data_IF_159188903814
#
_entry.id   IF_159188903814
#
_cell.length_a   1.000
_cell.length_b   1.000
_cell.length_c   1.000
_cell.angle_alpha   90.00
_cell.angle_beta   90.00
_cell.angle_gamma   90.00
#
_symmetry.space_group_name_H-M   'P 1'
#
loop_
_entity.id
_entity.type
_entity.pdbx_description
1 polymer ?
#
# COMPACT_ATOMS: atom_id res chain seq x y z
N UNK A 1 0.62 36.16 -19.47
CA UNK A 1 0.23 35.07 -19.02
C UNK A 1 -0.82 34.98 -18.67
N UNK A 2 -1.98 33.71 -18.81
CA UNK A 2 -3.20 33.17 -18.10
C UNK A 2 -2.57 32.45 -17.22
N UNK A 3 -3.62 32.44 -16.17
CA UNK A 3 -3.65 32.02 -14.77
C UNK A 3 -3.90 29.90 -15.08
N UNK A 4 -4.28 29.95 -16.61
CA UNK A 4 -5.02 28.97 -16.76
C UNK A 4 -3.72 28.08 -17.65
N UNK A 5 -2.70 28.71 -18.07
CA UNK A 5 -1.71 28.11 -18.52
C UNK A 5 -0.47 27.76 -17.65
N UNK A 6 -0.24 28.87 -16.49
CA UNK A 6 0.21 28.18 -15.30
C UNK A 6 -0.10 26.68 -14.40
N UNK A 7 -1.50 27.06 -14.21
CA UNK A 7 -2.22 25.64 -13.67
C UNK A 7 -2.10 24.40 -14.89
N UNK A 8 -2.42 24.06 -15.87
CA UNK A 8 -1.76 23.30 -17.11
C UNK A 8 -0.68 22.66 -16.63
N UNK A 9 0.41 23.80 -16.52
CA UNK A 9 1.66 23.17 -17.16
C UNK A 9 2.28 22.73 -14.98
N UNK A 10 1.23 23.49 -14.15
CA UNK A 10 1.87 22.62 -12.62
C UNK A 10 1.26 21.50 -13.29
N UNK A 11 -0.07 21.50 -13.37
CA UNK A 11 -0.40 20.16 -13.65
C UNK A 11 0.36 18.59 -14.48
N UNK A 12 0.89 19.23 -15.17
CA UNK A 12 1.49 18.42 -16.31
C UNK A 12 2.78 18.48 -15.54
N UNK A 13 3.41 18.95 -14.86
CA UNK A 13 4.88 18.37 -14.36
C UNK A 13 4.52 17.48 -12.99
N UNK A 14 3.29 17.92 -12.21
CA UNK A 14 2.76 16.95 -11.32
C UNK A 14 2.96 15.50 -12.02
N UNK A 15 2.17 15.35 -12.80
CA UNK A 15 2.05 13.99 -13.54
C UNK A 15 3.01 13.13 -13.69
N UNK A 16 4.24 14.50 -14.17
CA UNK A 16 5.48 13.61 -14.76
C UNK A 16 6.39 12.92 -13.67
N UNK A 17 6.44 13.71 -12.27
CA UNK A 17 6.68 13.06 -11.16
C UNK A 17 6.24 12.47 -10.17
N UNK A 18 4.58 11.99 -10.81
CA UNK A 18 3.56 10.79 -10.71
C UNK A 18 4.80 9.47 -11.11
N UNK A 19 4.85 9.54 -12.02
CA UNK A 19 5.15 8.24 -13.18
C UNK A 19 6.44 8.24 -12.70
N UNK A 20 7.67 8.78 -12.38
CA UNK A 20 8.50 9.08 -12.25
C UNK A 20 8.84 8.11 -10.58
N UNK A 21 7.79 8.40 -9.99
CA UNK A 21 7.95 7.54 -8.33
C UNK A 21 7.06 6.65 -8.76
N UNK A 22 6.55 6.18 -9.71
CA UNK A 22 5.47 5.43 -9.90
C UNK A 22 6.64 4.05 -10.81
N UNK A 23 7.27 4.23 -11.38
CA UNK A 23 8.23 3.41 -12.23
C UNK A 23 9.51 3.30 -11.56
N UNK A 24 9.72 3.76 -10.35
CA UNK A 24 10.75 3.64 -9.27
C UNK A 24 10.59 2.90 -8.09
N UNK A 25 9.37 2.38 -8.06
CA UNK A 25 8.67 1.97 -7.06
C UNK A 25 8.94 0.50 -6.91
N UNK A 26 9.59 -0.09 -5.52
CA UNK A 26 9.60 -1.30 -5.67
C UNK A 26 8.89 -1.97 -4.49
N UNK A 27 8.57 -3.04 -4.35
CA UNK A 27 7.45 -3.73 -3.56
C UNK A 27 8.51 -5.30 -2.98
N UNK A 28 8.18 -4.98 -1.90
CA UNK A 28 8.90 -6.55 -1.31
C UNK A 28 8.28 -7.09 0.12
N UNK A 29 8.32 -8.03 0.04
CA UNK A 29 7.43 -8.61 1.03
C UNK A 29 8.50 -9.36 2.22
N UNK A 30 8.06 -8.38 3.50
CA UNK A 30 9.19 -8.70 4.72
C UNK A 30 9.44 -10.11 5.48
N UNK A 31 8.31 -10.92 4.88
CA UNK A 31 8.15 -12.04 5.74
C UNK A 31 8.98 -13.34 5.17
N UNK A 32 9.51 -12.87 4.25
CA UNK A 32 10.40 -13.66 3.83
C UNK A 32 11.74 -13.99 4.70
N UNK A 33 12.12 -12.54 4.95
CA UNK A 33 13.46 -12.74 6.08
C UNK A 33 12.96 -12.47 7.70
N UNK A 34 12.14 -12.18 7.81
CA UNK A 34 11.45 -12.66 9.21
C UNK A 34 10.10 -13.25 9.31
N UNK A 35 10.49 -14.43 9.89
CA UNK A 35 9.11 -15.35 10.44
C UNK A 35 8.34 -14.88 11.07
N UNK A 36 8.16 -14.06 11.82
CA UNK A 36 7.63 -13.97 12.88
C UNK A 36 6.75 -12.61 12.24
N UNK A 37 7.01 -11.94 11.02
CA UNK A 37 6.32 -11.32 9.95
C UNK A 37 4.60 -11.60 10.21
N UNK A 38 4.28 -10.42 10.30
CA UNK A 38 2.39 -10.55 10.49
C UNK A 38 2.09 -10.94 8.58
N UNK A 39 2.61 -10.92 7.88
CA UNK A 39 2.43 -11.15 6.33
C UNK A 39 2.53 -12.07 6.09
N UNK A 40 3.75 -12.96 6.85
CA UNK A 40 4.09 -14.10 6.37
C UNK A 40 3.28 -15.00 6.85
N UNK A 41 2.46 -14.70 8.58
CA UNK A 41 1.85 -15.69 9.04
C UNK A 41 0.87 -15.50 8.52
N UNK A 42 0.03 -14.31 8.01
CA UNK A 42 -1.38 -14.21 7.85
C UNK A 42 -1.49 -14.89 6.15
N UNK A 43 -0.47 -14.91 5.16
CA UNK A 43 -0.74 -15.68 4.03
C UNK A 43 -0.66 -16.77 4.08
N UNK A 44 0.45 -17.88 4.96
CA UNK A 44 0.72 -18.97 4.92
C UNK A 44 0.05 -19.59 6.13
N UNK A 45 -0.34 -19.21 6.77
CA UNK A 45 -0.96 -20.07 8.15
C UNK A 45 -2.52 -19.44 8.18
N UNK A 46 -3.72 -19.60 7.82
CA UNK A 46 -4.74 -18.49 7.83
C UNK A 46 -5.64 -19.82 9.35
N UNK A 47 -5.08 -20.60 9.62
CA UNK A 47 -5.66 -21.57 10.69
C UNK A 47 -5.32 -20.89 12.14
N UNK A 48 -4.49 -19.60 11.89
CA UNK A 48 -4.01 -19.15 13.24
C UNK A 48 -5.26 -18.34 14.36
N UNK A 49 -6.24 -17.86 13.60
CA UNK A 49 -7.27 -17.03 13.98
C UNK A 49 -8.64 -17.61 13.67
N UNK A 50 -8.43 -18.99 13.39
CA UNK A 50 -9.91 -19.84 13.22
C UNK A 50 -10.69 -19.37 12.20
N UNK A 51 -10.48 -18.13 11.49
CA UNK A 51 -11.87 -16.96 11.03
C UNK A 51 -11.40 -17.23 9.40
N UNK A 52 -11.74 -16.15 8.59
CA UNK A 52 -11.83 -16.19 7.59
C UNK A 52 -10.53 -16.50 6.46
N UNK A 53 -9.42 -16.96 7.25
CA UNK A 53 -7.90 -16.99 6.70
C UNK A 53 -7.89 -18.59 5.88
N UNK A 54 -8.65 -19.74 7.21
CA UNK A 54 -9.42 -21.06 6.55
C UNK A 54 -10.04 -21.20 5.07
N UNK A 55 -10.83 -19.89 5.40
CA UNK A 55 -11.93 -20.10 4.21
C UNK A 55 -11.36 -19.74 2.75
N UNK A 56 -10.55 -18.64 3.27
CA UNK A 56 -10.32 -17.72 1.97
C UNK A 56 -8.93 -17.16 2.23
N UNK A 57 -8.14 -17.74 1.95
CA UNK A 57 -6.27 -17.73 1.89
C UNK A 57 -5.94 -16.46 1.19
N UNK A 58 -5.36 -15.82 1.56
CA UNK A 58 -4.65 -14.40 0.72
C UNK A 58 -3.49 -14.76 -0.10
N UNK A 59 -3.63 -15.16 -1.33
CA UNK A 59 -2.41 -15.06 -2.71
C UNK A 59 -1.73 -14.14 -2.91
N UNK A 60 -0.28 -13.99 -3.23
CA UNK A 60 0.53 -13.09 -3.29
C UNK A 60 0.14 -12.57 -4.77
N UNK A 61 -0.20 -12.89 -5.38
CA UNK A 61 -1.13 -12.19 -6.95
C UNK A 61 -2.20 -11.00 -6.23
N UNK A 62 -2.86 -11.95 -5.50
CA UNK A 62 -4.21 -10.52 -4.89
C UNK A 62 -3.94 -9.66 -4.73
N UNK A 63 -2.55 -9.89 -3.41
CA UNK A 63 -1.80 -8.46 -3.36
C UNK A 63 -1.37 -7.60 -4.10
N UNK A 64 -0.31 -8.38 -4.93
CA UNK A 64 0.35 -7.71 -6.18
C UNK A 64 -0.58 -6.75 -7.18
N UNK A 65 -1.88 -7.47 -7.40
CA UNK A 65 -2.80 -6.56 -8.30
C UNK A 65 -3.83 -5.62 -7.13
N UNK A 66 -3.15 -5.77 -5.82
CA UNK A 66 -3.99 -3.99 -5.17
C UNK A 66 -3.03 -3.20 -5.18
N UNK A 67 -1.79 -3.61 -4.98
CA UNK A 67 -0.69 -2.62 -5.22
C UNK A 67 -0.55 -2.19 -6.50
N UNK A 68 -0.67 -2.45 -7.65
CA UNK A 68 -1.41 -2.41 -8.87
C UNK A 68 -1.58 -1.18 -9.51
N UNK A 69 -3.34 -1.50 -8.42
CA UNK A 69 -4.15 -0.38 -8.57
C UNK A 69 -3.94 0.64 -7.64
N UNK A 70 -3.12 1.17 -6.54
CA UNK A 70 -2.81 1.93 -5.95
C UNK A 70 -1.24 2.65 -6.43
N UNK A 71 -0.44 2.42 -6.91
CA UNK A 71 0.85 2.82 -7.30
C UNK A 71 1.04 4.11 -7.59
N UNK A 72 0.19 4.56 -8.10
CA UNK A 72 -0.69 6.03 -8.52
C UNK A 72 -0.64 6.64 -7.19
N UNK A 73 -2.00 5.97 -6.43
CA UNK A 73 -2.12 6.68 -5.60
C UNK A 73 -0.90 7.36 -4.45
N UNK A 74 -0.58 6.38 -4.66
CA UNK A 74 0.49 6.07 -3.12
C UNK A 74 1.59 7.14 -3.65
N UNK A 75 2.00 7.25 -4.93
CA UNK A 75 2.94 8.13 -5.30
C UNK A 75 2.57 9.54 -5.53
N UNK A 76 1.58 9.76 -5.41
CA UNK A 76 0.69 11.01 -5.27
C UNK A 76 1.02 11.47 -4.05
N UNK A 77 0.74 10.66 -2.92
CA UNK A 77 1.32 10.99 -1.76
C UNK A 77 2.44 10.92 -0.81
N UNK A 78 2.93 10.27 -1.76
CA UNK A 78 4.21 10.76 -1.51
C UNK A 78 4.91 12.08 -1.82
N UNK A 79 4.70 12.80 -2.83
CA UNK A 79 5.01 13.58 -3.66
C UNK A 79 3.93 14.80 -2.72
N UNK A 80 3.08 14.78 -2.30
CA UNK A 80 2.45 15.69 -1.35
C UNK A 80 2.84 15.57 0.09
N UNK A 81 3.24 14.58 0.47
CA UNK A 81 4.35 14.21 1.86
C UNK A 81 2.88 14.44 2.33
N UNK A 82 2.04 13.44 2.15
CA UNK A 82 1.35 12.46 3.10
C UNK A 82 2.04 11.33 3.61
N UNK A 83 2.77 10.79 3.09
CA UNK A 83 3.66 9.21 2.98
C UNK A 83 4.56 9.57 3.70
N UNK A 84 5.40 9.27 4.25
CA UNK A 84 6.71 9.45 5.20
C UNK A 84 7.53 8.08 4.89
N UNK A 85 9.31 8.58 4.88
CA UNK A 85 9.74 7.60 5.09
C UNK A 85 9.47 6.61 6.60
N UNK A 86 9.69 5.33 6.75
CA UNK A 86 9.40 4.58 7.81
C UNK A 86 7.77 4.75 8.53
N UNK A 87 7.51 5.38 8.02
CA UNK A 87 6.25 5.56 8.86
C UNK A 87 5.25 4.84 7.95
N UNK A 88 4.24 3.55 8.44
CA UNK A 88 3.56 2.69 7.86
C UNK A 88 2.08 3.56 7.41
N UNK A 89 1.48 3.05 6.34
CA UNK A 89 0.38 3.49 6.26
C UNK A 89 -0.73 1.80 5.44
N UNK A 90 -1.70 2.19 5.04
CA UNK A 90 -2.89 1.08 5.07
C UNK A 90 -3.28 1.35 3.64
N UNK A 91 -3.55 0.18 2.79
CA UNK A 91 -4.43 -0.43 1.71
C UNK A 91 -5.78 -0.97 1.91
N UNK A 92 -6.45 -0.17 2.28
CA UNK A 92 -8.09 -1.18 2.40
C UNK A 92 -8.65 -1.39 0.46
N UNK A 93 -9.39 -2.67 0.42
CA UNK A 93 -10.21 -2.90 -0.40
C UNK A 93 -11.07 -3.84 0.19
N UNK A 94 -12.65 -2.84 -0.07
CA UNK A 94 -13.54 -3.85 0.40
C UNK A 94 -14.11 -4.59 -0.64
N UNK A 95 -13.76 -4.75 -1.75
CA UNK A 95 -14.64 -6.02 -2.59
C UNK A 95 -13.54 -6.93 -2.79
N UNK A 96 -12.18 -6.88 -2.43
CA UNK A 96 -11.62 -7.88 -2.27
C UNK A 96 -11.55 -8.08 -0.89
N UNK A 97 -11.84 -7.93 0.13
CA UNK A 97 -11.98 -7.84 1.80
C UNK A 97 -10.27 -8.09 1.97
N UNK A 98 -9.82 -7.18 1.38
CA UNK A 98 -8.36 -6.93 1.68
C UNK A 98 -7.81 -5.70 2.15
N UNK A 99 -6.93 -5.91 3.70
CA UNK A 99 -6.09 -4.81 3.86
C UNK A 99 -4.49 -4.68 4.38
N UNK A 100 -3.72 -4.16 3.49
CA UNK A 100 -2.29 -4.23 3.63
C UNK A 100 -1.85 -2.73 4.32
N UNK A 101 -0.82 -3.39 5.24
CA UNK A 101 0.47 -2.43 6.08
C UNK A 101 1.45 -2.45 5.34
N UNK A 102 1.77 -1.01 5.06
CA UNK A 102 2.64 -0.84 4.55
C UNK A 102 3.92 -0.08 4.79
N UNK A 103 5.13 -0.63 5.25
CA UNK A 103 6.26 0.28 5.22
C UNK A 103 6.90 1.05 4.46
N UNK A 104 6.65 2.36 4.32
CA UNK A 104 7.28 2.53 2.69
C UNK A 104 9.04 3.02 3.26
N UNK A 105 9.90 2.96 2.91
CA UNK A 105 11.44 3.43 2.88
C UNK A 105 11.28 4.06 1.31
N UNK A 106 12.08 4.89 2.08
CA UNK A 106 13.13 6.36 0.77
C UNK A 106 14.65 5.69 0.85
N UNK A 107 14.52 4.99 -0.84
CA UNK A 107 15.66 4.99 -0.65
C UNK A 107 16.60 6.13 -1.23
N UNK A 108 16.32 6.79 -2.04
CA UNK A 108 16.68 8.51 -2.91
C UNK A 108 16.19 8.45 -3.70
N UNK A 109 15.87 10.34 -3.71
CA UNK A 109 15.37 10.66 -4.79
C UNK A 109 13.75 10.21 -4.81
N UNK A 110 13.64 9.76 -6.21
CA UNK A 110 12.38 9.10 -6.51
C UNK A 110 11.89 7.69 -6.96
N UNK A 111 13.25 7.10 -5.55
CA UNK A 111 13.38 5.85 -5.57
C UNK A 111 13.14 5.28 -4.47
N UNK A 112 11.78 4.66 -4.02
CA UNK A 112 10.92 4.38 -2.53
C UNK A 112 11.09 2.26 -2.98
N UNK A 113 11.15 2.11 -1.90
CA UNK A 113 10.91 0.75 -1.96
C UNK A 113 9.49 0.57 -0.48
N UNK A 114 7.97 -0.20 -1.17
CA UNK A 114 6.98 -0.34 -0.29
C UNK A 114 7.48 -1.71 0.42
N UNK A 115 7.47 -2.01 1.54
CA UNK A 115 7.59 -3.18 2.69
C UNK A 115 6.61 -3.53 3.00
N UNK A 116 5.58 -4.63 2.26
CA UNK A 116 4.62 -5.26 2.63
C UNK A 116 4.64 -6.24 4.14
N UNK A 117 4.56 -5.55 5.22
CA UNK A 117 4.48 -6.21 6.77
C UNK A 117 3.02 -6.76 7.07
N UNK A 118 1.86 -6.92 6.54
CA UNK A 118 1.04 -7.63 7.15
C UNK A 118 -0.04 -7.29 6.43
N UNK A 119 -0.18 -8.26 6.13
CA UNK A 119 -1.75 -8.75 4.82
C UNK A 119 -2.87 -9.30 5.90
N UNK A 120 -4.12 -9.02 5.70
CA UNK A 120 -4.94 -9.28 6.59
C UNK A 120 -6.80 -9.29 5.67
N UNK A 121 -7.03 -10.71 5.90
CA UNK A 121 -8.58 -10.47 5.10
C UNK A 121 -9.39 -9.92 5.88
N UNK A 122 -10.03 -8.91 5.84
CA UNK A 122 -10.89 -8.12 6.32
C UNK A 122 -12.28 -8.07 5.88
N UNK A 123 -13.23 -8.32 6.92
CA UNK A 123 -14.64 -8.41 6.44
C UNK A 123 -15.40 -7.36 7.50
N UNK A 124 -16.74 -7.11 7.49
CA UNK A 124 -17.45 -6.73 8.45
C UNK A 124 -17.31 -6.92 9.75
N UNK A 125 -17.32 -8.27 9.90
CA UNK A 125 -17.20 -9.46 11.35
C UNK A 125 -15.79 -9.66 11.61
N UNK A 126 -15.17 -8.90 10.89
CA UNK A 126 -13.54 -8.99 11.22
C UNK A 126 -12.73 -7.83 10.71
N UNK A 127 -12.94 -6.50 11.08
CA UNK A 127 -12.34 -5.73 10.25
C UNK A 127 -10.95 -4.95 11.24
N UNK A 128 -9.66 -5.11 9.60
CA UNK A 128 -8.62 -4.29 10.52
C UNK A 128 -8.31 -3.12 10.97
N UNK A 129 -8.10 -3.00 12.21
CA UNK A 129 -7.79 -1.79 12.86
C UNK A 129 -6.45 -0.50 12.46
N UNK A 130 -7.07 0.81 12.30
CA UNK A 130 -6.11 1.39 11.94
C UNK A 130 -6.06 2.50 12.90
N UNK A 131 -4.60 2.84 13.23
CA UNK A 131 -3.93 3.93 14.01
C UNK A 131 -5.11 5.03 13.57
N UNK A 132 -5.16 6.06 15.00
CA UNK A 132 -5.99 7.21 14.47
C UNK A 132 -5.74 8.75 13.55
N UNK A 133 -4.13 8.34 13.43
CA UNK A 133 -3.37 9.14 12.63
C UNK A 133 -3.03 8.81 11.20
N UNK A 134 -3.51 7.31 11.09
CA UNK A 134 -2.47 6.62 9.95
C UNK A 134 -3.06 6.99 8.32
N UNK A 135 -2.34 7.27 7.57
CA UNK A 135 -3.08 7.19 6.16
C UNK A 135 -3.50 5.89 6.01
N UNK A 136 -4.82 6.07 5.40
CA UNK A 136 -5.56 4.71 4.80
C UNK A 136 -5.77 4.95 3.16
N UNK A 137 -5.62 4.70 2.53
CA UNK A 137 -6.27 4.51 0.80
C UNK A 137 -7.02 3.32 0.50
N UNK A 138 -7.82 3.72 0.20
CA UNK A 138 -9.20 2.97 0.08
C UNK A 138 -8.96 2.88 -1.36
N UNK A 139 -9.65 1.64 -1.82
CA UNK A 139 -9.62 1.06 -3.02
C UNK A 139 -11.56 0.39 -3.56
N UNK A 140 -11.28 1.27 -4.11
CA UNK A 140 -13.44 0.87 -4.54
C UNK A 140 -13.39 -0.37 -5.40
#
# INVERSE_FOLDING_TARGET
MSLLRESIRKHLILEKKIAQVVSNLEVSFNFEVDRRSHAFDRSTRPELDGTDYNQNPIENKEIKELISLVKGDIAEKIINREIFNKKPFVVKSVERELALAINPIHIGGTYWRLEISTVFRESLSNPFRVGDNQVVIWVV
#
